data_IF_395560341306
#
_entry.id   IF_395560341306
#
_cell.length_a   1.000
_cell.length_b   1.000
_cell.length_c   1.000
_cell.angle_alpha   90.00
_cell.angle_beta   90.00
_cell.angle_gamma   90.00
#
_symmetry.space_group_name_H-M   'P 1'
#
loop_
_entity.id
_entity.type
_entity.pdbx_description
1 polymer ?
#
# COMPACT_ATOMS: atom_id res chain seq x y z
N UNK A 1 -0.94 2.80 -11.37
CA UNK A 1 -1.29 2.93 -10.33
C UNK A 1 -0.91 1.66 -9.71
N UNK A 2 -0.34 1.25 -8.45
CA UNK A 2 -0.33 0.19 -8.03
C UNK A 2 -1.39 -0.44 -7.47
N UNK A 3 -2.09 -1.43 -6.66
CA UNK A 3 -2.96 -2.25 -6.40
C UNK A 3 -2.43 -2.81 -4.94
N UNK A 4 -3.30 -2.39 -4.10
CA UNK A 4 -3.19 -2.93 -2.67
C UNK A 4 -4.29 -4.10 -2.61
N UNK A 5 -4.21 -5.07 -1.42
CA UNK A 5 -4.87 -6.21 -1.40
C UNK A 5 -4.95 -5.53 0.40
N UNK A 6 -6.70 -5.36 0.47
CA UNK A 6 -7.08 -5.06 1.54
C UNK A 6 -7.54 -6.27 2.09
N UNK A 7 -7.60 -6.37 3.48
CA UNK A 7 -8.39 -7.57 4.34
C UNK A 7 -8.99 -7.21 5.47
N UNK A 8 -10.28 -7.57 5.60
CA UNK A 8 -10.69 -7.27 6.75
C UNK A 8 -10.98 -8.36 7.53
N UNK A 9 -10.84 -8.29 8.76
CA UNK A 9 -10.54 -9.46 9.93
C UNK A 9 -11.43 -8.68 11.19
N UNK A 10 -11.56 -9.60 12.42
CA UNK A 10 -11.76 -9.49 13.66
C UNK A 10 -10.18 -9.11 14.02
N UNK A 11 -9.88 -8.77 14.97
CA UNK A 11 -8.68 -8.29 15.63
C UNK A 11 -8.35 -9.36 16.95
N UNK A 12 -8.37 -10.59 16.58
CA UNK A 12 -8.03 -11.69 17.84
C UNK A 12 -6.44 -12.32 17.47
N UNK A 13 -6.23 -12.60 18.42
CA UNK A 13 -4.80 -13.70 18.58
C UNK A 13 -4.77 -14.95 17.67
N UNK A 14 -3.53 -14.84 16.71
CA UNK A 14 -3.84 -15.94 15.25
C UNK A 14 -3.97 -14.85 13.95
N UNK A 15 -4.82 -14.01 13.79
CA UNK A 15 -5.35 -13.88 12.63
C UNK A 15 -4.21 -13.28 12.26
N UNK A 16 -3.14 -12.70 12.24
CA UNK A 16 -1.47 -12.76 11.11
C UNK A 16 -0.74 -13.89 11.18
N UNK A 17 -0.55 -14.50 11.83
CA UNK A 17 0.08 -15.89 12.00
C UNK A 17 -0.75 -16.54 10.56
N UNK A 18 -2.21 -16.90 10.90
CA UNK A 18 -3.13 -17.41 10.00
C UNK A 18 -2.72 -16.63 8.43
N UNK A 19 -3.06 -15.45 8.12
CA UNK A 19 -2.85 -14.92 6.86
C UNK A 19 -1.30 -15.41 6.34
N UNK A 20 -0.46 -14.89 7.22
CA UNK A 20 1.03 -15.29 6.48
C UNK A 20 1.19 -16.38 6.00
N UNK A 21 1.07 -17.42 6.86
CA UNK A 21 0.62 -18.77 6.55
C UNK A 21 0.08 -19.53 4.98
N UNK A 22 -1.26 -18.56 4.76
CA UNK A 22 -1.44 -18.88 4.01
C UNK A 22 -0.71 -18.16 2.63
N UNK A 23 -0.41 -17.15 2.53
CA UNK A 23 0.07 -16.41 2.05
C UNK A 23 1.69 -17.62 1.80
N UNK A 24 2.50 -17.55 2.81
CA UNK A 24 3.57 -18.38 2.63
C UNK A 24 3.14 -19.48 1.37
N UNK A 25 2.33 -20.64 2.09
CA UNK A 25 2.18 -21.36 1.33
C UNK A 25 1.14 -21.76 0.02
N UNK A 26 0.92 -20.31 -0.37
CA UNK A 26 0.95 -20.00 -1.81
C UNK A 26 2.28 -19.24 -2.70
N UNK A 27 3.27 -19.26 -2.02
CA UNK A 27 4.21 -18.73 -2.54
C UNK A 27 4.48 -17.02 -2.55
N UNK A 28 3.32 -16.34 -2.02
CA UNK A 28 3.18 -15.02 -2.22
C UNK A 28 4.32 -14.21 -1.41
N UNK A 29 5.19 -12.93 -1.82
CA UNK A 29 6.01 -12.67 -0.89
C UNK A 29 5.56 -10.84 -0.89
N UNK A 30 5.27 -10.36 0.35
CA UNK A 30 4.89 -9.07 1.02
C UNK A 30 6.09 -8.28 0.97
N UNK A 31 5.89 -7.05 0.42
CA UNK A 31 6.52 -5.89 0.52
C UNK A 31 6.52 -5.05 1.40
N UNK A 32 5.40 -4.73 1.42
CA UNK A 32 4.54 -3.94 2.64
C UNK A 32 3.43 -4.31 3.54
N UNK A 33 3.49 -4.12 5.03
CA UNK A 33 2.24 -4.66 5.07
C UNK A 33 1.52 -3.66 6.64
N UNK A 34 0.37 -3.35 6.30
CA UNK A 34 0.16 -2.03 7.47
C UNK A 34 -1.45 -2.90 7.99
N UNK A 35 -1.76 -3.01 9.44
CA UNK A 35 -2.45 -3.13 10.09
C UNK A 35 -3.51 -2.40 11.24
N UNK A 36 -4.27 -1.97 11.08
CA UNK A 36 -5.29 -0.76 11.71
C UNK A 36 -6.18 -1.15 12.55
N UNK A 37 -6.70 -0.94 13.72
CA UNK A 37 -7.64 -1.68 13.81
C UNK A 37 -8.35 -0.95 14.85
N UNK A 38 -9.83 -0.93 15.10
CA UNK A 38 -11.29 0.01 15.62
C UNK A 38 -12.16 -1.15 16.10
N UNK A 39 -12.80 -0.87 16.99
CA UNK A 39 -13.98 -1.64 17.44
C UNK A 39 -13.60 -3.24 17.44
N UNK A 40 -12.52 -3.89 17.52
CA UNK A 40 -12.70 -4.73 17.88
C UNK A 40 -12.53 -5.58 15.89
N UNK A 41 -12.07 -4.66 15.15
CA UNK A 41 -11.79 -5.29 13.97
C UNK A 41 -10.68 -4.65 13.28
N UNK A 42 -10.04 -5.15 12.20
CA UNK A 42 -8.82 -4.68 11.95
C UNK A 42 -8.86 -4.79 10.14
N UNK A 43 -8.48 -4.00 9.37
CA UNK A 43 -8.21 -3.98 7.71
C UNK A 43 -6.64 -4.24 8.12
N UNK A 44 -6.10 -4.78 7.34
CA UNK A 44 -4.68 -5.13 7.10
C UNK A 44 -4.39 -5.01 5.22
N UNK A 45 -3.81 -4.47 5.05
CA UNK A 45 -2.90 -3.79 3.79
C UNK A 45 -1.95 -4.43 3.44
N UNK A 46 -1.97 -4.80 1.98
CA UNK A 46 -0.37 -5.80 1.83
C UNK A 46 -0.01 -5.34 0.37
N UNK A 47 1.22 -5.01 0.63
CA UNK A 47 1.77 -4.97 -1.14
C UNK A 47 2.66 -6.11 -1.49
N UNK A 48 1.82 -6.72 -2.62
CA UNK A 48 2.57 -7.97 -2.84
C UNK A 48 2.88 -8.32 -4.14
N UNK A 49 3.31 -9.58 -4.39
CA UNK A 49 4.28 -9.87 -5.78
C UNK A 49 2.80 -9.91 -7.17
N UNK A 50 2.16 -10.17 -6.27
CA UNK A 50 0.97 -10.71 -7.48
C UNK A 50 -0.38 -10.84 -6.39
N UNK A 51 -0.98 -9.11 -6.56
CA UNK A 51 -2.30 -8.73 -6.09
C UNK A 51 -3.26 -9.58 -6.20
N UNK A 52 -3.69 -10.17 -7.83
CA UNK A 52 -4.78 -10.43 -8.22
C UNK A 52 -4.48 -12.02 -7.15
N UNK A 53 -4.44 -13.15 -7.76
CA UNK A 53 -3.88 -14.72 -6.94
C UNK A 53 -4.20 -14.11 -5.66
N UNK A 54 -3.16 -13.10 -5.13
CA UNK A 54 -3.22 -12.85 -3.25
C UNK A 54 -4.88 -12.68 -2.75
N UNK A 55 -5.65 -11.63 -3.96
CA UNK A 55 -7.10 -11.72 -3.37
C UNK A 55 -7.64 -13.33 -3.58
N UNK A 56 -8.01 -13.68 -4.82
CA UNK A 56 -8.08 -14.70 -4.93
C UNK A 56 -8.20 -16.27 -3.75
N UNK A 57 -6.73 -16.32 -3.72
CA UNK A 57 -6.06 -16.95 -2.77
C UNK A 57 -6.91 -16.83 -1.09
N UNK A 58 -6.56 -15.74 -0.73
CA UNK A 58 -7.29 -15.29 0.92
C UNK A 58 -9.04 -15.63 0.37
N UNK A 59 -9.40 -15.21 -0.33
CA UNK A 59 -10.83 -15.30 -0.42
C UNK A 59 -11.51 -16.96 -0.74
N UNK A 60 -9.94 -17.59 -1.35
CA UNK A 60 -10.85 -19.07 -1.40
C UNK A 60 -10.40 -19.88 0.02
N UNK A 61 -10.05 -19.24 0.92
CA UNK A 61 -9.41 -19.64 2.30
C UNK A 61 -10.80 -19.34 3.34
N UNK A 62 -11.79 -18.06 3.30
CA UNK A 62 -13.00 -17.89 4.00
C UNK A 62 -12.65 -16.28 4.23
N UNK A 63 -11.57 -15.59 3.85
CA UNK A 63 -10.85 -14.17 4.74
C UNK A 63 -11.68 -13.30 3.28
N UNK A 64 -12.12 -12.42 3.91
CA UNK A 64 -12.61 -11.14 3.47
C UNK A 64 -12.01 -9.83 2.73
N UNK A 65 -11.67 -9.79 1.25
CA UNK A 65 -10.22 -9.61 0.67
C UNK A 65 -10.72 -8.77 -0.60
N UNK A 66 -9.57 -7.95 -0.75
CA UNK A 66 -10.57 -7.05 -2.11
C UNK A 66 -9.09 -6.12 -2.44
N UNK A 67 -9.06 -5.91 -3.96
CA UNK A 67 -8.28 -4.81 -4.32
C UNK A 67 -8.46 -3.42 -3.99
N UNK A 68 -7.77 -2.59 -3.77
CA UNK A 68 -7.82 -1.38 -3.96
C UNK A 68 -6.33 -0.93 -4.86
N UNK A 69 -6.80 0.38 -5.70
CA UNK A 69 -5.86 1.33 -5.98
C UNK A 69 -5.41 2.03 -5.83
N UNK A 70 -4.24 2.29 -5.53
CA UNK A 70 -3.13 3.07 -4.39
C UNK A 70 -2.02 3.76 -5.16
N UNK A 71 -1.50 4.78 -5.04
CA UNK A 71 -0.62 5.79 -5.58
C UNK A 71 0.74 5.20 -4.46
N UNK A 72 1.82 5.03 -5.40
CA UNK A 72 2.82 4.07 -5.20
C UNK A 72 4.01 5.59 -5.22
N UNK A 73 4.74 6.33 -4.60
CA UNK A 73 5.12 7.51 -4.87
C UNK A 73 6.70 7.06 -4.34
N UNK A 74 7.14 7.21 -5.53
CA UNK A 74 9.13 7.34 -4.88
C UNK A 74 9.62 8.51 -4.54
N UNK A 75 10.07 8.58 -3.38
CA UNK A 75 10.93 9.78 -2.75
C UNK A 75 12.41 9.31 -2.34
N UNK A 76 12.95 10.87 -2.01
CA UNK A 76 14.04 10.71 -1.31
C UNK A 76 13.89 10.31 0.27
N UNK A 77 14.93 9.48 0.95
CA UNK A 77 14.87 9.27 2.54
C UNK A 77 15.63 9.84 3.14
N UNK A 78 15.26 11.16 3.20
CA UNK A 78 15.94 12.38 3.99
C UNK A 78 14.43 13.44 4.66
N UNK A 79 15.03 14.00 5.97
CA UNK A 79 13.96 15.59 6.07
C UNK A 79 13.57 15.96 5.31
N UNK A 80 12.25 16.28 4.87
CA UNK A 80 11.73 17.14 4.01
C UNK A 80 11.42 16.27 2.88
N UNK A 81 11.25 14.65 2.62
CA UNK A 81 11.58 13.92 1.43
C UNK A 81 9.27 13.92 1.48
N UNK A 82 9.13 13.38 2.57
CA UNK A 82 6.98 13.64 2.49
C UNK A 82 6.62 14.26 2.40
N UNK A 83 7.39 15.75 3.04
CA UNK A 83 7.05 17.07 3.05
C UNK A 83 6.80 17.70 1.87
N UNK A 84 7.82 17.46 0.97
CA UNK A 84 7.32 17.76 -0.53
C UNK A 84 5.92 17.34 -1.20
N UNK A 85 5.62 15.76 -1.51
CA UNK A 85 4.36 15.28 -1.93
C UNK A 85 3.44 15.72 -0.55
N UNK A 86 3.07 15.76 0.12
CA UNK A 86 2.44 16.60 1.49
C UNK A 86 1.46 18.02 1.00
N UNK A 87 3.00 18.39 0.74
CA UNK A 87 2.66 19.57 0.22
C UNK A 87 1.74 20.23 -1.42
N UNK A 88 2.31 18.90 -2.32
CA UNK A 88 1.47 19.01 -3.90
C UNK A 88 -0.01 18.72 -3.33
N UNK A 89 -0.33 17.89 -2.33
CA UNK A 89 -1.63 17.11 -2.23
C UNK A 89 -2.63 19.02 -1.35
N UNK A 90 -1.97 19.63 -0.30
CA UNK A 90 -2.33 19.95 0.55
C UNK A 90 -2.73 21.54 -0.53
N UNK A 91 -1.82 22.06 -1.23
CA UNK A 91 -2.09 22.80 -2.22
C UNK A 91 -3.27 22.62 -3.19
N UNK A 92 -3.94 21.69 -2.85
CA UNK A 92 -5.38 21.33 -4.14
C UNK A 92 -6.05 21.11 -3.22
N UNK A 93 -6.30 20.86 -2.25
CA UNK A 93 -7.12 20.33 -0.98
C UNK A 93 -7.60 18.82 -1.07
N UNK A 94 -6.55 17.96 -1.78
CA UNK A 94 -6.29 16.76 -1.84
C UNK A 94 -6.38 15.82 -0.60
N UNK A 95 -7.62 15.15 0.22
CA UNK A 95 -7.49 14.59 1.57
C UNK A 95 -6.86 13.06 1.31
N UNK A 96 -6.16 12.85 2.29
CA UNK A 96 -5.62 11.93 2.69
C UNK A 96 -6.14 10.83 3.42
N UNK A 97 -6.58 9.36 2.90
CA UNK A 97 -7.48 8.43 3.29
C UNK A 97 -6.11 7.75 4.39
N UNK A 98 -5.67 7.44 4.03
CA UNK A 98 -4.51 6.46 4.69
C UNK A 98 -3.15 6.63 3.66
N UNK A 99 -2.45 6.69 4.80
CA UNK A 99 -0.67 6.53 3.94
C UNK A 99 0.19 5.78 4.54
N UNK A 100 0.98 4.91 4.29
CA UNK A 100 2.08 4.03 5.05
C UNK A 100 3.16 3.82 3.80
N UNK A 101 4.63 3.78 3.92
CA UNK A 101 6.20 3.28 3.66
C UNK A 101 6.87 2.88 3.70
N UNK A 102 8.07 2.34 2.90
CA UNK A 102 8.87 1.80 3.33
C UNK A 102 10.09 2.06 2.93
N UNK A 103 11.32 2.02 3.29
CA UNK A 103 12.55 2.48 2.23
C UNK A 103 13.16 1.31 1.60
N UNK A 104 13.60 1.93 1.06
CA UNK A 104 14.79 0.86 -0.10
C UNK A 104 16.17 0.81 0.11
N UNK A 105 16.36 -0.33 0.18
CA UNK A 105 17.92 -0.94 0.78
C UNK A 105 18.61 -0.42 -0.01
N UNK A 106 19.69 0.22 0.65
CA UNK A 106 21.07 0.67 -0.21
C UNK A 106 20.81 2.20 -1.20
N UNK A 107 19.64 2.49 -1.15
CA UNK A 107 19.43 3.41 -2.52
C UNK A 107 18.75 5.02 -1.94
N UNK A 108 19.03 5.17 -0.54
CA UNK A 108 18.58 6.58 0.12
C UNK A 108 17.37 6.69 -0.45
N UNK A 109 16.32 5.75 -0.80
CA UNK A 109 14.88 5.86 -1.37
C UNK A 109 14.02 5.54 -0.63
N UNK A 110 13.00 5.62 -0.25
CA UNK A 110 11.53 5.56 -0.36
C UNK A 110 10.18 5.40 -0.91
N UNK A 111 9.68 4.26 -0.47
CA UNK A 111 8.23 4.47 -1.16
C UNK A 111 7.00 4.65 -0.49
N UNK A 112 6.24 5.53 -0.88
CA UNK A 112 5.08 5.97 -0.02
C UNK A 112 4.15 5.69 -1.06
N UNK A 113 3.09 4.97 -0.36
CA UNK A 113 1.90 4.04 -0.93
C UNK A 113 0.30 5.15 -0.47
N UNK A 114 -0.10 5.95 -0.90
CA UNK A 114 -1.39 7.22 -0.41
C UNK A 114 -2.71 6.65 -1.16
N UNK A 115 -3.85 6.60 -0.23
CA UNK A 115 -5.16 6.15 -0.67
C UNK A 115 -5.94 7.53 -0.20
N UNK A 116 -6.52 8.07 -1.58
CA UNK A 116 -6.86 9.48 -1.48
C UNK A 116 -8.20 9.44 -2.28
N UNK A 117 -9.17 10.32 -2.29
CA UNK A 117 -10.67 10.49 -2.79
C UNK A 117 -10.28 10.52 -3.95
N UNK A 118 -9.67 11.52 -4.66
CA UNK A 118 -9.59 12.29 -5.86
C UNK A 118 -8.35 11.47 -6.60
N UNK A 119 -8.49 10.37 -6.78
CA UNK A 119 -7.04 9.35 -7.33
C UNK A 119 -6.74 10.04 -8.81
N UNK A 120 -7.50 10.18 -9.82
CA UNK A 120 -7.12 10.45 -10.86
C UNK A 120 -6.63 12.34 -10.94
N UNK A 121 -6.81 13.10 -10.29
CA UNK A 121 -6.41 14.12 -9.83
C UNK A 121 -5.07 14.25 -9.11
N UNK A 122 -5.03 13.72 -8.05
CA UNK A 122 -3.86 13.09 -7.56
C UNK A 122 -2.68 12.77 -8.37
N UNK A 123 -2.78 11.79 -8.84
CA UNK A 123 -1.64 11.20 -10.23
C UNK A 123 -1.03 12.11 -11.18
N UNK A 124 -2.37 12.96 -11.59
CA UNK A 124 -1.81 13.97 -12.97
C UNK A 124 -0.82 15.13 -11.61
N UNK A 125 -1.43 15.18 -10.66
CA UNK A 125 -0.55 16.70 -9.85
C UNK A 125 0.82 16.42 -9.70
N UNK A 126 1.00 14.55 -8.92
CA UNK A 126 2.11 14.09 -8.70
C UNK A 126 3.28 14.14 -10.12
N UNK A 127 2.63 13.76 -10.87
CA UNK A 127 3.04 13.35 -12.33
C UNK A 127 3.88 14.98 -12.39
N UNK A 128 2.60 15.95 -12.52
CA UNK A 128 3.15 17.16 -13.11
C UNK A 128 4.52 17.92 -12.06
N UNK A 129 4.53 17.28 -11.19
CA UNK A 129 5.56 17.96 -9.57
C UNK A 129 7.13 17.30 -9.77
N UNK A 130 7.13 16.36 -11.11
CA UNK A 130 8.00 15.64 -10.85
C UNK A 130 7.87 14.79 -10.14
N UNK A 131 7.36 13.86 -9.34
CA UNK A 131 7.56 12.78 -8.71
C UNK A 131 7.03 11.57 -9.89
N UNK A 132 8.18 10.39 -9.44
CA UNK A 132 8.32 8.99 -9.78
C UNK A 132 6.88 8.35 -9.07
N UNK A 133 6.00 7.62 -10.40
CA UNK A 133 4.83 6.60 -9.35
C UNK A 133 4.93 5.52 -10.24
N UNK A 134 4.66 4.53 -9.29
CA UNK A 134 5.46 2.99 -9.45
C UNK A 134 3.90 2.36 -9.79
N UNK A 135 4.10 1.40 -10.95
CA UNK A 135 3.15 0.48 -10.48
C UNK A 135 3.66 -0.42 -9.87
N UNK A 136 2.46 -2.29 -9.93
CA UNK A 136 2.68 -3.12 -9.59
C UNK A 136 4.60 -3.47 -9.86
N UNK A 137 4.85 -3.99 -10.89
CA UNK A 137 5.60 -4.42 -11.66
C UNK A 137 6.99 -3.98 -11.22
N UNK A 138 7.34 -2.46 -11.08
CA UNK A 138 8.35 -1.75 -10.52
C UNK A 138 8.30 -1.15 -9.03
N UNK A 139 6.89 -1.39 -8.05
CA UNK A 139 6.90 -1.42 -6.85
C UNK A 139 7.72 -2.71 -6.76
N UNK A 140 7.40 -3.86 -6.90
CA UNK A 140 7.96 -4.76 -6.49
C UNK A 140 8.91 -5.64 -6.67
N UNK A 141 9.90 -5.14 -7.58
CA UNK A 141 11.31 -5.15 -7.80
C UNK A 141 12.33 -3.67 -7.59
N UNK A 142 11.97 -3.48 -6.46
CA UNK A 142 12.59 -2.26 -6.30
C UNK A 142 13.86 -2.77 -5.75
#
# INVERSE_FOLDING_TARGET
>A
MAQQVCIFAENKPGRLERLTKILKDAHINMRAITIATSQGFGIIKLIVNDPVKTTETLRAKGLTAYLREVIAVLMDDQPGGLQKIAEVFARKEINIEDAYGFVIKDKNQAVMIFDVEEMPEAVTLLAKAGFVLLNDEELYNL
#
